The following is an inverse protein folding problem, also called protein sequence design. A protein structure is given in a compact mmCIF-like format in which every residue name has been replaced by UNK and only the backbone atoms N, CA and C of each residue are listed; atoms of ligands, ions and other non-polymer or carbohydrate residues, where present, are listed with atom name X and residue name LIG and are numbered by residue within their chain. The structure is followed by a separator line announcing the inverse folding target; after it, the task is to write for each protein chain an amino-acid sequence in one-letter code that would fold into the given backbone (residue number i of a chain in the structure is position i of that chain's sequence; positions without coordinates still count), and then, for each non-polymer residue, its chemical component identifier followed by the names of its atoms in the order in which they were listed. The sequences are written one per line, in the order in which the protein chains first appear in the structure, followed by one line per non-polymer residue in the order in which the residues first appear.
data_IF_455876213172
#
_entry.id   IF_455876213172
#
_cell.length_a   1.000
_cell.length_b   1.000
_cell.length_c   1.000
_cell.angle_alpha   90.00
_cell.angle_beta   90.00
_cell.angle_gamma   90.00
#
_symmetry.space_group_name_H-M   'P 1'
#
loop_
_entity.id
_entity.type
_entity.pdbx_description
1 polymer ?
#
# COMPACT_ATOMS: atom_id res chain seq x y z
N UNK A 1 3.47 3.90 4.90
CA UNK A 1 3.74 2.21 4.82
C UNK A 1 3.88 1.96 3.91
N UNK A 2 5.32 0.91 4.06
CA UNK A 2 5.26 -0.29 2.85
C UNK A 2 4.49 -0.93 3.06
N UNK A 3 3.59 -1.38 2.03
CA UNK A 3 2.84 -2.33 1.55
C UNK A 3 3.69 -3.72 1.10
N UNK A 4 3.87 -4.69 1.95
CA UNK A 4 4.72 -5.70 1.45
C UNK A 4 3.43 -6.70 0.91
N UNK A 5 4.28 -7.65 -0.29
CA UNK A 5 3.69 -8.57 -1.21
C UNK A 5 4.15 -9.89 0.08
N UNK A 6 3.14 -10.53 0.43
CA UNK A 6 3.20 -12.32 0.48
C UNK A 6 2.84 -12.92 -0.31
N UNK A 7 3.54 -14.31 -0.18
CA UNK A 7 2.90 -15.63 -1.51
C UNK A 7 2.67 -16.50 -0.69
N UNK A 8 1.38 -15.95 -1.59
CA UNK A 8 0.02 -17.09 -1.61
C UNK A 8 0.22 -18.49 -2.70
N UNK A 9 -0.66 -19.08 -2.52
CA UNK A 9 -0.56 -20.42 -3.45
C UNK A 9 -1.16 -20.30 -4.92
N UNK A 10 -1.73 -19.17 -5.11
CA UNK A 10 -2.12 -18.18 -6.22
C UNK A 10 -1.68 -17.21 -6.70
N UNK A 11 -0.57 -16.88 -6.05
CA UNK A 11 -0.01 -16.00 -6.34
C UNK A 11 0.66 -14.64 -5.37
N UNK A 12 1.13 -13.23 -5.65
CA UNK A 12 2.00 -12.85 -4.59
C UNK A 12 0.09 -11.79 -4.43
N UNK A 13 0.03 -11.64 -2.81
CA UNK A 13 -1.02 -10.29 -2.36
C UNK A 13 -0.39 -9.37 -1.72
N UNK A 14 -0.94 -8.32 -2.11
CA UNK A 14 -0.31 -7.00 -1.32
C UNK A 14 -0.82 -7.23 0.07
N UNK A 15 0.17 -7.37 1.27
CA UNK A 15 -0.36 -7.54 2.61
C UNK A 15 0.51 -5.90 3.15
N UNK A 16 -0.37 -5.34 4.69
CA UNK A 16 0.87 -4.33 5.40
C UNK A 16 1.21 -5.07 7.25
N UNK A 17 2.22 -4.80 7.31
CA UNK A 17 2.79 -5.11 8.62
C UNK A 17 2.21 -4.43 10.04
N UNK A 18 1.54 -5.16 10.79
CA UNK A 18 1.27 -4.49 12.13
C UNK A 18 1.89 -3.53 12.66
N UNK A 19 1.89 -2.06 13.24
CA UNK A 19 3.15 -1.48 13.89
C UNK A 19 3.16 -1.92 14.63
N UNK A 20 2.69 -2.60 15.55
CA UNK A 20 2.53 -3.23 16.94
C UNK A 20 3.45 -4.49 17.20
N UNK A 21 3.05 -5.06 16.28
CA UNK A 21 3.88 -6.57 16.38
C UNK A 21 4.28 -6.85 15.54
N UNK A 22 4.01 -6.38 14.07
CA UNK A 22 5.06 -6.97 12.82
C UNK A 22 4.54 -8.05 12.34
N UNK A 23 2.93 -8.21 12.89
CA UNK A 23 2.56 -9.68 12.15
C UNK A 23 1.81 -9.14 10.72
N UNK A 24 1.49 -9.84 9.81
CA UNK A 24 0.66 -9.97 8.61
C UNK A 24 -0.76 -9.61 8.64
N UNK A 25 -0.84 -8.12 7.83
CA UNK A 25 -2.63 -7.61 8.20
C UNK A 25 -3.11 -7.63 6.84
N UNK A 26 -4.42 -8.32 6.98
CA UNK A 26 -5.04 -8.15 5.59
C UNK A 26 -6.18 -7.22 5.84
N UNK A 27 -6.60 -6.84 4.30
CA UNK A 27 -7.77 -5.88 4.94
C UNK A 27 -8.99 -5.89 4.61
N UNK A 28 -9.45 -7.11 5.81
CA UNK A 28 -10.57 -7.75 6.02
C UNK A 28 -10.60 -7.43 7.49
N UNK A 29 -9.24 -7.68 8.47
CA UNK A 29 -8.34 -7.57 9.38
C UNK A 29 -8.05 -6.41 10.26
N UNK A 30 -7.55 -5.74 9.22
CA UNK A 30 -6.40 -4.80 9.58
C UNK A 30 -7.88 -3.52 9.76
N UNK A 31 -6.99 -2.73 10.88
CA UNK A 31 -7.02 -1.28 11.21
C UNK A 31 -6.04 -0.36 10.87
N UNK A 32 -6.49 0.91 10.78
CA UNK A 32 -5.63 2.39 10.18
C UNK A 32 -6.11 3.32 11.36
N UNK A 33 -4.90 3.45 11.98
CA UNK A 33 -5.35 4.66 13.05
C UNK A 33 -4.68 6.12 12.38
N UNK A 34 -5.17 6.96 12.85
CA UNK A 34 -5.08 8.19 12.41
C UNK A 34 -5.31 9.12 13.40
N UNK A 35 -4.48 10.43 13.64
CA UNK A 35 -4.47 11.26 14.74
C UNK A 35 -5.55 12.05 14.35
N UNK A 36 -6.82 12.75 15.18
CA UNK A 36 -8.29 13.14 14.99
C UNK A 36 -7.43 14.70 15.13
N UNK A 37 -6.31 14.92 15.58
CA UNK A 37 -6.18 16.53 15.63
C UNK A 37 -5.25 16.96 14.49
N UNK A 38 -5.33 16.07 12.91
CA UNK A 38 -4.53 16.40 11.68
C UNK A 38 -6.07 15.67 11.29
N UNK A 39 -7.19 16.72 10.48
CA UNK A 39 -8.24 16.38 9.60
C UNK A 39 -7.49 15.28 8.44
N UNK A 40 -7.88 15.03 7.80
CA UNK A 40 -7.39 13.60 7.03
C UNK A 40 -7.49 15.08 5.55
N UNK A 41 -6.12 15.24 5.03
CA UNK A 41 -5.61 15.64 3.82
C UNK A 41 -5.49 14.16 3.25
N UNK A 42 -6.25 13.44 2.50
CA UNK A 42 -6.23 11.87 1.97
C UNK A 42 -4.74 12.13 1.28
N UNK A 43 -3.68 11.64 1.42
CA UNK A 43 -2.36 12.03 0.63
C UNK A 43 -1.23 12.42 1.80
N UNK A 44 -2.16 13.12 2.78
CA UNK A 44 -1.11 12.80 4.77
C UNK A 44 -0.71 11.40 4.62
N UNK A 45 0.64 10.65 5.06
CA UNK A 45 0.68 9.75 5.29
C UNK A 45 -0.05 9.11 6.33
N UNK A 46 -0.26 7.59 5.80
CA UNK A 46 -0.99 7.14 7.01
C UNK A 46 -0.27 7.26 8.35
N UNK A 47 -1.02 7.01 9.74
CA UNK A 47 -0.24 7.05 10.64
C UNK A 47 -0.32 5.90 11.55
N UNK A 48 -1.07 4.76 11.37
CA UNK A 48 -0.36 3.35 11.74
C UNK A 48 -1.05 2.35 11.17
N UNK A 49 -0.59 0.82 11.23
CA UNK A 49 -1.77 0.14 11.33
C UNK A 49 -1.32 -1.00 12.32
N UNK A 50 -2.73 -1.59 12.33
CA UNK A 50 -2.95 -2.73 13.23
C UNK A 50 -3.51 -3.72 12.66
N UNK A 51 -3.21 -4.66 13.32
CA UNK A 51 -4.04 -5.89 13.02
C UNK A 51 -5.28 -6.57 13.66
N UNK A 52 -5.28 -5.40 15.15
CA UNK A 52 -6.71 -5.97 15.99
C UNK A 52 -6.79 -4.34 16.57
N UNK A 53 -8.27 -4.43 17.62
CA UNK A 53 -8.05 -3.82 18.29
C UNK A 53 -7.23 -3.41 19.79
N UNK A 54 -6.61 -4.71 19.92
CA UNK A 54 -5.93 -5.09 21.37
C UNK A 54 -4.61 -4.21 20.85
N UNK A 55 -3.87 -4.77 19.42
CA UNK A 55 -2.96 -3.62 18.94
C UNK A 55 -3.19 -2.49 19.02
N UNK A 56 -4.86 -1.81 18.50
CA UNK A 56 -4.88 -0.29 18.39
C UNK A 56 -4.63 -0.16 19.84
N UNK A 57 -5.03 -0.33 21.05
CA UNK A 57 -4.77 -0.23 22.53
C UNK A 57 -3.75 0.37 22.78
N UNK A 58 -3.10 -0.85 22.33
CA UNK A 58 -1.22 -0.62 22.76
C UNK A 58 -0.72 0.24 22.45
N UNK A 59 -1.16 0.32 21.08
CA UNK A 59 -0.21 2.01 20.48
C UNK A 59 -0.90 3.21 20.72
N UNK A 60 -2.42 2.97 20.99
CA UNK A 60 -2.53 4.23 21.56
C UNK A 60 -2.28 4.64 23.43
N UNK A 61 -1.87 3.55 23.89
CA UNK A 61 -1.22 3.76 25.15
C UNK A 61 0.35 4.02 24.78
N UNK A 62 0.56 3.90 23.73
CA UNK A 62 2.16 4.51 24.02
C UNK A 62 2.30 5.88 23.07
N UNK A 63 1.09 6.52 22.73
CA UNK A 63 1.07 7.93 22.41
C UNK A 63 0.10 8.51 22.60
N UNK A 64 0.14 8.69 24.44
CA UNK A 64 -1.13 8.92 25.39
C UNK A 64 -1.75 10.66 24.81
N UNK A 65 -1.03 11.63 23.96
CA UNK A 65 -0.76 12.64 23.73
C UNK A 65 -1.38 13.07 22.21
N UNK A 66 -1.68 11.75 21.67
CA UNK A 66 -2.64 11.94 20.24
C UNK A 66 -3.59 11.05 20.51
N UNK A 67 -5.22 11.95 20.23
CA UNK A 67 -6.10 11.55 19.88
C UNK A 67 -6.39 10.62 18.90
N UNK A 68 -6.23 9.28 18.65
CA UNK A 68 -6.26 7.97 17.57
C UNK A 68 -7.77 7.74 17.17
N UNK A 69 -8.40 7.65 16.45
CA UNK A 69 -9.78 7.09 15.84
C UNK A 69 -9.14 5.98 14.90
N UNK A 70 -10.08 4.85 15.11
CA UNK A 70 -9.78 3.54 13.79
C UNK A 70 -10.74 3.68 13.10
N UNK A 71 -9.83 3.35 11.13
CA UNK A 71 -10.69 2.97 10.26
C UNK A 71 -10.82 1.65 10.18
N UNK A 72 -11.37 0.54 9.31
CA UNK A 72 -11.30 -0.52 8.62
C UNK A 72 -9.96 -0.07 7.55
N UNK A 73 -9.30 -1.03 7.24
CA UNK A 73 -8.20 -1.16 6.20
C UNK A 73 -8.30 -1.09 5.09
N UNK A 74 -9.72 -1.94 4.48
CA UNK A 74 -10.57 -1.96 3.40
C UNK A 74 -11.24 -0.95 3.20
N UNK A 75 -11.75 -0.01 4.15
CA UNK A 75 -12.11 1.13 3.75
C UNK A 75 -11.54 2.25 3.45
N UNK A 76 -10.21 2.08 3.91
CA UNK A 76 -8.71 3.12 4.00
C UNK A 76 -8.68 2.63 2.22
N UNK A 77 -8.14 1.59 2.17
CA UNK A 77 -7.69 1.11 0.65
C UNK A 77 -8.59 1.66 -0.68
N UNK A 78 -9.76 1.62 -0.20
CA UNK A 78 -11.02 2.14 -1.42
C UNK A 78 -10.77 3.95 -1.49
N UNK A 79 -10.61 4.62 -0.29
CA UNK A 79 -10.75 5.72 -0.87
C UNK A 79 -9.01 6.09 -0.72
N UNK A 80 -7.78 5.50 -1.24
CA UNK A 80 -7.07 5.54 -1.20
C UNK A 80 -6.89 5.00 -3.09
N UNK A 81 -7.82 4.57 -3.75
CA UNK A 81 -7.82 4.07 -5.16
C UNK A 81 -8.46 5.22 -5.45
N UNK A 82 -9.64 5.71 -5.07
CA UNK A 82 -10.29 6.92 -5.56
C UNK A 82 -9.90 7.75 -5.55
N UNK A 83 -9.24 8.49 -4.80
CA UNK A 83 -8.96 9.58 -4.00
C UNK A 83 -7.38 10.37 -4.46
N UNK A 84 -5.87 8.66 -4.57
CA UNK A 84 -4.98 8.97 -4.48
C UNK A 84 -3.98 8.38 -5.58
N UNK A 85 -4.76 7.40 -6.39
CA UNK A 85 -3.94 6.12 -7.30
C UNK A 85 -4.78 6.54 -8.59
N UNK A 86 -4.82 7.67 -9.34
CA UNK A 86 -5.12 7.84 -10.34
C UNK A 86 -3.99 7.61 -11.33
N UNK A 87 -4.30 6.22 -11.38
CA UNK A 87 -3.68 5.23 -12.37
C UNK A 87 -3.93 5.73 -13.90
N UNK A 88 -3.23 6.29 -14.43
CA UNK A 88 -3.38 6.40 -15.86
C UNK A 88 -2.83 5.64 -16.88
N UNK A 89 -4.29 4.72 -16.83
CA UNK A 89 -4.04 3.56 -17.92
C UNK A 89 -3.13 3.93 -19.22
N UNK A 90 -3.52 4.78 -19.92
CA UNK A 90 -2.99 5.00 -21.08
C UNK A 90 -1.51 5.57 -20.95
N UNK A 91 -0.99 5.88 -19.51
CA UNK A 91 0.27 6.69 -19.82
C UNK A 91 0.76 5.18 -19.48
N UNK A 92 0.56 4.66 -18.61
CA UNK A 92 1.08 2.89 -18.38
C UNK A 92 1.17 2.50 -19.24
N UNK A 93 -0.06 1.94 -20.77
CA UNK A 93 0.15 1.63 -21.56
C UNK A 93 1.57 1.78 -22.99
N UNK A 94 1.25 3.09 -22.81
CA UNK A 94 2.40 3.39 -23.40
C UNK A 94 3.56 3.16 -23.55
N UNK A 95 3.79 3.65 -21.84
CA UNK A 95 5.54 3.18 -21.22
C UNK A 95 5.54 1.82 -21.70
N UNK A 96 5.26 0.55 -21.14
CA UNK A 96 4.64 -0.86 -21.69
C UNK A 96 5.73 -0.93 -23.10
N UNK A 97 4.54 -0.21 -23.83
CA UNK A 97 4.71 -0.72 -25.52
C UNK A 97 6.24 0.39 -25.96
N UNK A 98 6.50 1.65 -25.43
CA UNK A 98 7.96 1.43 -25.28
C UNK A 98 8.91 0.88 -24.71
N UNK A 99 8.53 0.04 -23.83
CA UNK A 99 9.83 -0.84 -23.13
C UNK A 99 10.07 -2.19 -23.92
N UNK A 100 8.97 -2.65 -23.92
CA UNK A 100 9.21 -3.70 -25.55
C UNK A 100 9.64 -3.34 -26.51
N UNK A 101 9.58 -2.15 -27.42
CA UNK A 101 10.26 -1.70 -28.47
C UNK A 101 11.44 -1.66 -27.98
N UNK A 102 11.70 -1.37 -27.06
CA UNK A 102 13.29 -0.75 -26.61
C UNK A 102 14.23 -2.37 -26.96
N UNK A 103 13.39 -3.24 -25.82
CA UNK A 103 13.79 -4.39 -25.79
C UNK A 103 14.31 -5.46 -27.16
N UNK A 104 13.38 -5.41 -27.91
CA UNK A 104 12.89 -5.93 -29.32
C UNK A 104 14.19 -5.60 -30.33
N UNK A 105 14.45 -4.04 -30.25
CA UNK A 105 15.59 -3.62 -30.80
C UNK A 105 17.16 -3.94 -30.71
N UNK A 106 17.08 -3.93 -29.25
CA UNK A 106 18.52 -4.76 -28.57
C UNK A 106 18.42 -6.52 -28.96
N UNK A 107 17.88 -6.99 -29.16
CA UNK A 107 17.92 -8.55 -29.37
C UNK A 107 17.84 -8.57 -30.83
N UNK A 108 17.49 -7.96 -31.25
CA UNK A 108 17.61 -7.66 -32.80
C UNK A 108 19.28 -7.47 -33.55
N UNK A 109 19.53 -6.14 -32.51
CA UNK A 109 21.17 -5.70 -32.69
C UNK A 109 22.08 -6.39 -32.06
N UNK A 110 22.22 -7.40 -30.80
CA UNK A 110 22.78 -8.54 -30.50
C UNK A 110 22.89 -9.70 -31.84
N UNK A 111 21.88 -10.09 -32.20
CA UNK A 111 21.52 -11.37 -33.25
C UNK A 111 22.18 -10.26 -34.64
N UNK A 112 22.58 -9.34 -34.83
CA UNK A 112 22.63 -9.18 -36.14
C UNK A 112 24.62 -8.79 -35.93
N UNK A 113 25.05 -9.17 -34.67
CA UNK A 113 26.36 -8.87 -34.40
C UNK A 113 27.49 -10.26 -34.27
N UNK A 114 26.66 -11.47 -34.03
CA UNK A 114 26.79 -12.98 -34.01
C UNK A 114 26.77 -13.56 -35.73
#
# INVERSE_FOLDING_TARGET
MPFVMELQPEGFVPAVRCDHCGDSVTAETGLILWSIDSPLAIGGAPVFVVCDQDCADALAARYPESQLAAIALDAYLVTLVEDSLEIDADAVREREELAWAIERTRDEVDQALD
#
